data_IF_775712753962
#
_entry.id   IF_775712753962
#
_cell.length_a   1.000
_cell.length_b   1.000
_cell.length_c   1.000
_cell.angle_alpha   90.00
_cell.angle_beta   90.00
_cell.angle_gamma   90.00
#
_symmetry.space_group_name_H-M   'P 1'
#
loop_
_entity.id
_entity.type
_entity.pdbx_description
1 polymer ?
#
# COMPACT_ATOMS: atom_id res chain seq x y z
N UNK A 1 -28.99 13.63 -16.62
CA UNK A 1 -28.12 13.82 -15.34
C UNK A 1 -27.44 13.11 -14.89
N UNK A 2 -25.83 13.13 -14.58
CA UNK A 2 -25.00 12.15 -13.96
C UNK A 2 -25.52 12.24 -12.66
N UNK A 3 -25.47 10.30 -11.74
CA UNK A 3 -25.87 10.47 -10.55
C UNK A 3 -24.12 11.12 -9.89
N UNK A 4 -24.10 11.40 -8.78
CA UNK A 4 -23.02 12.00 -7.78
C UNK A 4 -22.03 10.66 -7.68
N UNK A 5 -21.05 10.36 -7.53
CA UNK A 5 -20.79 9.34 -6.61
C UNK A 5 -20.75 9.14 -5.48
N UNK A 6 -20.25 9.78 -4.11
CA UNK A 6 -20.93 10.22 -3.27
C UNK A 6 -21.48 11.13 -2.67
N UNK A 7 -21.73 11.35 -1.33
CA UNK A 7 -22.07 12.27 -0.85
C UNK A 7 -20.91 12.96 0.25
N UNK A 8 -20.59 13.58 0.04
CA UNK A 8 -19.36 14.34 1.29
C UNK A 8 -20.04 15.06 2.12
N UNK A 9 -19.49 15.46 3.57
CA UNK A 9 -19.70 16.32 4.49
C UNK A 9 -18.70 17.17 4.48
N UNK A 10 -18.62 18.38 4.44
CA UNK A 10 -17.83 19.56 4.97
C UNK A 10 -18.16 19.80 6.29
N UNK A 11 -16.78 20.03 7.17
CA UNK A 11 -16.41 20.66 8.55
C UNK A 11 -15.77 21.65 8.64
N UNK A 12 -15.87 22.66 9.13
CA UNK A 12 -14.80 24.03 9.38
C UNK A 12 -15.01 24.78 8.46
N UNK A 13 -14.00 25.97 8.57
CA UNK A 13 -14.26 27.20 7.75
C UNK A 13 -13.06 26.23 6.71
N UNK A 14 -13.13 26.64 4.90
CA UNK A 14 -11.95 26.32 3.94
C UNK A 14 -11.79 27.91 4.19
N UNK A 15 -10.36 27.68 3.26
CA UNK A 15 -9.96 28.64 2.99
C UNK A 15 -10.41 28.86 1.50
N UNK A 16 -10.06 30.01 0.19
CA UNK A 16 -10.58 30.15 -0.77
C UNK A 16 -10.26 29.13 -1.47
N UNK A 17 -9.05 28.67 -1.55
CA UNK A 17 -8.79 27.14 -2.05
C UNK A 17 -9.29 26.56 -2.08
N UNK A 18 -9.59 25.60 -0.56
CA UNK A 18 -10.20 24.52 0.04
C UNK A 18 -12.00 24.75 -0.93
N UNK A 19 -12.70 25.50 -0.70
CA UNK A 19 -13.59 26.17 -1.05
C UNK A 19 -14.14 25.69 -2.54
N UNK A 20 -12.96 26.60 -3.23
CA UNK A 20 -13.04 26.36 -4.86
C UNK A 20 -13.03 25.40 -5.19
N UNK A 21 -12.08 23.96 -4.66
CA UNK A 21 -12.02 22.87 -4.83
C UNK A 21 -13.03 21.68 -4.21
N UNK A 22 -13.57 22.52 -3.56
CA UNK A 22 -14.71 21.88 -2.89
C UNK A 22 -16.33 22.21 -4.18
N UNK A 23 -16.69 23.66 -4.21
CA UNK A 23 -17.14 23.92 -5.16
C UNK A 23 -16.62 23.38 -7.04
N UNK A 24 -16.18 23.42 -6.89
CA UNK A 24 -15.82 22.75 -8.93
C UNK A 24 -16.19 21.06 -8.58
N UNK A 25 -15.77 20.09 -7.42
CA UNK A 25 -16.28 18.82 -7.39
C UNK A 25 -17.92 18.97 -7.57
N UNK A 26 -18.66 19.70 -6.85
CA UNK A 26 -20.23 19.81 -7.05
C UNK A 26 -20.82 20.06 -8.46
N UNK A 27 -20.06 20.91 -8.71
CA UNK A 27 -20.08 21.76 -10.23
C UNK A 27 -20.66 20.64 -11.36
N UNK A 28 -18.95 19.74 -10.88
CA UNK A 28 -19.08 18.86 -12.03
C UNK A 28 -20.06 17.72 -11.55
N UNK A 29 -20.73 17.55 -10.80
CA UNK A 29 -21.44 16.91 -10.28
C UNK A 29 -20.59 15.46 -10.08
N UNK A 30 -19.57 15.31 -9.60
CA UNK A 30 -18.51 14.37 -8.83
C UNK A 30 -19.02 13.52 -7.54
N UNK A 31 -19.46 14.71 -6.48
CA UNK A 31 -19.97 14.72 -5.63
C UNK A 31 -20.96 15.46 -4.75
N UNK A 32 -21.91 14.58 -4.02
CA UNK A 32 -23.18 15.64 -3.45
C UNK A 32 -22.39 16.14 -2.09
N UNK A 33 -22.95 17.30 -1.78
CA UNK A 33 -21.91 18.38 -0.50
C UNK A 33 -23.37 18.68 0.07
N UNK A 34 -22.82 18.27 1.18
CA UNK A 34 -23.67 18.93 2.94
C UNK A 34 -23.10 19.43 3.65
N UNK A 35 -22.81 20.92 4.22
CA UNK A 35 -22.24 21.41 5.21
C UNK A 35 -22.74 21.48 6.27
N UNK A 36 -21.79 20.42 7.34
CA UNK A 36 -22.14 20.99 8.69
C UNK A 36 -22.20 22.17 9.45
N UNK A 37 -23.10 22.58 9.90
CA UNK A 37 -22.81 23.78 10.86
C UNK A 37 -22.00 24.08 12.02
N UNK A 38 -21.55 22.31 13.17
CA UNK A 38 -21.10 22.29 14.13
C UNK A 38 -21.04 20.83 13.67
N UNK A 39 -19.51 20.39 14.10
CA UNK A 39 -19.26 19.08 14.77
C UNK A 39 -20.47 18.19 15.46
N UNK A 40 -20.85 18.61 16.42
CA UNK A 40 -22.22 18.31 17.57
C UNK A 40 -23.33 18.34 16.64
N UNK A 41 -23.56 19.39 15.54
CA UNK A 41 -24.58 19.01 14.60
C UNK A 41 -24.56 17.82 13.73
N UNK A 42 -23.49 17.25 13.45
CA UNK A 42 -22.57 15.77 12.96
C UNK A 42 -23.08 15.03 13.47
N UNK A 43 -22.57 14.91 14.76
CA UNK A 43 -22.55 13.59 15.77
C UNK A 43 -24.24 13.81 16.44
N UNK A 44 -24.60 14.95 16.62
CA UNK A 44 -26.05 14.51 16.72
C UNK A 44 -27.22 14.02 15.63
N UNK A 45 -26.61 14.70 14.47
CA UNK A 45 -28.10 13.68 13.15
C UNK A 45 -27.11 12.56 12.93
N UNK A 46 -27.75 11.69 13.21
CA UNK A 46 -27.30 10.08 12.68
C UNK A 46 -27.87 10.34 11.49
N UNK A 47 -27.45 10.96 10.70
CA UNK A 47 -27.67 10.44 9.11
C UNK A 47 -27.30 8.85 8.94
N UNK A 48 -28.36 8.31 9.46
CA UNK A 48 -28.51 6.92 9.06
C UNK A 48 -27.38 5.54 9.51
N UNK A 49 -26.76 5.91 10.22
CA UNK A 49 -25.63 4.70 10.83
C UNK A 49 -24.90 4.16 9.96
N UNK A 50 -24.33 5.01 8.66
CA UNK A 50 -23.97 4.39 7.81
C UNK A 50 -22.62 5.24 7.91
N UNK A 51 -21.58 4.78 7.40
CA UNK A 51 -20.22 5.11 6.75
C UNK A 51 -19.97 6.78 6.21
N UNK A 52 -19.56 7.58 7.02
CA UNK A 52 -19.78 8.89 6.08
C UNK A 52 -18.42 9.72 5.45
N UNK A 53 -18.25 10.07 4.63
CA UNK A 53 -16.84 11.08 4.34
C UNK A 53 -17.02 12.18 4.48
N UNK A 54 -15.91 12.57 5.14
CA UNK A 54 -15.59 13.83 5.92
C UNK A 54 -14.73 14.52 5.28
N UNK A 55 -14.67 15.46 4.82
CA UNK A 55 -13.56 16.34 4.17
C UNK A 55 -13.36 17.99 4.99
N UNK A 56 -12.01 17.82 5.24
CA UNK A 56 -11.25 18.94 6.67
C UNK A 56 -10.30 19.53 5.62
N UNK A 57 -10.33 20.87 5.93
CA UNK A 57 -8.82 21.20 5.80
C UNK A 57 -7.86 21.00 6.48
N UNK A 58 -6.60 20.94 6.02
CA UNK A 58 -5.60 20.55 7.03
C UNK A 58 -5.18 21.87 7.24
N UNK A 59 -5.79 22.21 8.69
CA UNK A 59 -5.07 23.65 9.64
C UNK A 59 -5.53 23.23 11.36
N UNK A 60 -5.41 23.87 12.10
CA UNK A 60 -5.75 23.92 13.81
C UNK A 60 -6.76 22.89 13.95
N UNK A 61 -8.01 23.71 13.38
CA UNK A 61 -8.99 23.54 13.48
C UNK A 61 -9.57 22.24 12.50
N UNK A 62 -9.26 21.42 11.75
CA UNK A 62 -9.67 20.59 11.03
C UNK A 62 -8.67 19.58 11.80
N UNK A 63 -7.42 19.84 12.40
CA UNK A 63 -6.90 18.55 13.27
C UNK A 63 -7.94 18.60 14.30
N UNK A 64 -8.19 19.55 14.78
CA UNK A 64 -9.11 19.20 16.29
C UNK A 64 -10.03 18.27 15.72
N UNK A 65 -10.93 18.91 15.00
CA UNK A 65 -12.32 17.88 14.25
C UNK A 65 -11.78 16.42 13.65
N UNK A 66 -10.00 16.06 13.11
CA UNK A 66 -9.86 14.64 13.37
C UNK A 66 -10.03 13.90 14.34
N UNK A 67 -9.80 14.39 15.28
CA UNK A 67 -9.66 13.77 17.03
C UNK A 67 -10.84 13.53 17.26
N UNK A 68 -11.68 14.93 17.42
CA UNK A 68 -13.03 14.77 17.82
C UNK A 68 -13.91 13.49 16.82
N UNK A 69 -13.46 13.97 15.92
CA UNK A 69 -14.36 12.52 15.14
C UNK A 69 -14.08 11.29 15.59
N UNK A 70 -12.42 10.79 15.32
CA UNK A 70 -11.97 9.94 16.64
C UNK A 70 -12.97 9.14 17.61
N UNK A 71 -12.39 10.02 18.38
CA UNK A 71 -12.85 9.58 19.95
C UNK A 71 -14.25 9.53 19.96
N UNK A 72 -15.20 10.23 18.78
CA UNK A 72 -16.73 10.13 18.96
C UNK A 72 -17.26 8.12 18.73
N UNK A 73 -16.76 7.59 18.71
CA UNK A 73 -16.66 5.91 18.20
C UNK A 73 -17.87 5.55 16.83
N UNK A 74 -17.29 6.77 16.32
CA UNK A 74 -18.43 6.49 14.81
C UNK A 74 -17.71 6.64 13.60
N UNK A 75 -17.79 6.00 12.88
CA UNK A 75 -17.39 5.32 11.31
C UNK A 75 -17.17 6.84 10.44
N UNK A 76 -16.27 7.35 10.19
CA UNK A 76 -15.74 8.18 9.75
C UNK A 76 -14.64 8.06 8.49
N UNK A 77 -14.85 8.31 7.23
CA UNK A 77 -13.91 8.10 6.39
C UNK A 77 -13.40 9.93 6.15
N UNK A 78 -12.19 10.56 6.94
CA UNK A 78 -11.87 11.87 6.99
C UNK A 78 -10.72 11.29 5.78
N UNK A 79 -11.21 12.92 5.29
CA UNK A 79 -10.14 13.09 3.71
C UNK A 79 -9.34 14.79 4.48
N UNK A 80 -8.72 14.73 4.23
CA UNK A 80 -7.48 16.09 4.57
C UNK A 80 -7.69 16.38 3.32
N UNK A 81 -7.65 17.40 2.96
CA UNK A 81 -7.51 18.53 2.15
C UNK A 81 -6.52 19.84 2.08
N UNK A 82 -5.26 20.06 1.67
CA UNK A 82 -4.90 21.22 1.55
C UNK A 82 -4.08 21.39 0.59
N UNK A 83 -2.92 22.73 0.12
CA UNK A 83 -2.31 23.50 -0.74
C UNK A 83 -1.00 22.75 -0.50
N UNK A 84 -0.52 22.34 0.91
CA UNK A 84 0.69 21.83 1.01
C UNK A 84 0.80 21.14 2.19
N UNK A 85 1.67 19.85 2.53
CA UNK A 85 1.68 19.29 3.56
C UNK A 85 3.00 19.26 4.00
N UNK A 86 3.45 19.54 5.49
CA UNK A 86 4.04 18.99 6.02
C UNK A 86 4.89 17.79 6.36
N UNK A 87 6.14 17.36 6.49
CA UNK A 87 6.07 16.05 6.96
C UNK A 87 5.19 15.72 8.59
N UNK A 88 5.10 16.48 9.22
CA UNK A 88 4.56 16.67 10.77
C UNK A 88 2.76 16.18 10.00
N UNK A 89 2.51 17.27 9.44
CA UNK A 89 1.15 16.90 8.85
C UNK A 89 0.54 15.53 8.38
N UNK A 90 1.57 14.65 7.01
CA UNK A 90 1.90 13.81 6.81
C UNK A 90 1.46 12.41 8.27
N UNK A 91 2.36 12.68 9.30
CA UNK A 91 2.69 12.15 10.65
C UNK A 91 1.62 12.44 11.43
N UNK A 92 0.66 13.48 11.32
CA UNK A 92 -0.73 14.03 12.11
C UNK A 92 -1.95 13.05 11.35
N UNK A 93 -1.88 13.11 9.79
CA UNK A 93 -2.98 12.24 9.17
C UNK A 93 -2.91 10.96 9.54
N UNK A 94 -1.69 10.24 9.76
CA UNK A 94 -1.21 9.02 9.76
C UNK A 94 -1.58 8.75 11.01
N UNK A 95 -1.34 9.47 12.41
CA UNK A 95 -1.46 8.89 13.55
C UNK A 95 -2.99 8.77 13.93
N UNK A 96 -3.78 9.53 13.38
CA UNK A 96 -4.96 10.08 13.31
C UNK A 96 -6.09 9.23 12.50
N UNK A 97 -5.01 8.35 11.61
CA UNK A 97 -6.04 7.65 11.05
C UNK A 97 -6.74 8.40 9.83
N UNK A 98 -6.21 9.11 9.56
CA UNK A 98 -6.91 9.91 8.65
C UNK A 98 -6.71 8.99 7.31
N UNK A 99 -8.45 8.74 6.34
CA UNK A 99 -8.24 8.26 5.39
C UNK A 99 -7.38 8.55 4.30
N UNK A 100 -7.36 9.88 3.68
CA UNK A 100 -7.09 10.51 2.55
C UNK A 100 -6.35 11.70 2.83
N UNK A 101 -5.64 12.19 2.14
CA UNK A 101 -5.00 13.37 1.83
C UNK A 101 -4.74 13.63 0.59
N UNK A 102 -5.26 14.83 0.51
CA UNK A 102 -5.38 15.72 -0.95
C UNK A 102 -4.79 17.20 -1.06
N UNK A 103 -2.65 16.72 -1.21
CA UNK A 103 -2.36 18.02 -1.36
C UNK A 103 -1.96 18.44 -2.66
N UNK A 104 -2.19 19.91 -3.08
CA UNK A 104 -2.19 20.74 -4.07
C UNK A 104 -2.95 20.17 -5.06
N UNK A 105 -4.15 19.45 -5.41
CA UNK A 105 -4.83 18.71 -6.27
C UNK A 105 -5.36 20.07 -6.77
N UNK A 106 -5.64 19.93 -8.17
CA UNK A 106 -6.84 20.53 -9.14
C UNK A 106 -8.06 19.46 -8.94
N UNK A 107 -9.58 19.94 -9.06
CA UNK A 107 -9.92 19.22 -9.48
C UNK A 107 -10.14 18.57 -11.05
N UNK A 108 -9.24 19.12 -11.72
CA UNK A 108 -9.15 18.44 -13.53
C UNK A 108 -7.99 17.43 -13.14
N UNK A 109 -7.50 16.84 -12.35
CA UNK A 109 -6.24 16.10 -11.89
C UNK A 109 -7.21 14.98 -12.16
N UNK A 110 -6.77 13.94 -13.02
CA UNK A 110 -7.16 13.08 -13.48
C UNK A 110 -7.35 12.00 -12.21
N UNK A 111 -6.32 12.14 -11.07
CA UNK A 111 -5.76 11.29 -9.79
C UNK A 111 -7.08 11.54 -8.74
N UNK A 112 -7.68 12.83 -8.45
CA UNK A 112 -8.52 13.35 -7.45
C UNK A 112 -9.84 12.47 -7.76
N UNK A 113 -10.28 12.42 -9.32
CA UNK A 113 -11.33 11.57 -9.55
C UNK A 113 -11.32 10.19 -9.46
N UNK A 114 -10.30 9.42 -9.66
CA UNK A 114 -10.36 8.21 -9.35
C UNK A 114 -10.00 7.58 -8.11
N UNK A 115 -9.54 8.81 -7.47
CA UNK A 115 -9.62 8.58 -5.61
C UNK A 115 -10.57 8.60 -5.52
N UNK A 116 -11.26 9.86 -5.52
CA UNK A 116 -12.52 9.94 -5.33
C UNK A 116 -13.75 8.85 -5.36
N UNK A 117 -13.58 8.27 -6.71
CA UNK A 117 -14.33 6.90 -6.99
C UNK A 117 -13.83 6.01 -6.36
N UNK A 118 -12.42 5.68 -5.71
CA UNK A 118 -12.32 4.66 -4.93
C UNK A 118 -12.74 4.97 -3.31
N UNK A 119 -12.67 6.02 -3.17
CA UNK A 119 -13.38 6.30 -1.56
C UNK A 119 -14.78 6.18 -1.54
N UNK A 120 -15.58 6.77 -2.59
CA UNK A 120 -17.15 5.86 -2.80
C UNK A 120 -17.20 4.35 -3.25
N UNK A 121 -16.61 3.94 -4.06
CA UNK A 121 -16.44 2.54 -3.49
C UNK A 121 -16.33 1.53 -2.59
N UNK A 122 -15.38 2.21 -1.92
CA UNK A 122 -14.99 1.87 -0.50
C UNK A 122 -16.08 1.44 0.60
N UNK A 123 -16.80 2.99 0.75
CA UNK A 123 -17.94 3.08 1.34
C UNK A 123 -19.35 2.27 0.81
N UNK A 124 -19.12 2.48 -0.13
CA UNK A 124 -20.44 1.19 -0.78
C UNK A 124 -20.24 -0.03 -0.33
N UNK A 125 -18.92 -0.63 -1.08
CA UNK A 125 -18.83 -1.75 -0.51
C UNK A 125 -19.39 -2.09 1.32
N UNK A 126 -18.86 -1.14 2.16
CA UNK A 126 -18.94 -1.32 3.23
C UNK A 126 -20.51 -1.34 3.66
N UNK A 127 -21.08 -0.33 3.20
CA UNK A 127 -22.56 -0.93 3.11
C UNK A 127 -22.95 -1.85 2.80
N UNK A 128 -22.61 -2.24 1.29
CA UNK A 128 -23.29 -3.63 0.97
C UNK A 128 -22.88 -4.65 1.67
N UNK A 129 -21.82 -4.19 2.22
CA UNK A 129 -21.46 -5.85 3.39
C UNK A 129 -22.15 -5.98 4.98
N UNK A 130 -22.30 -4.83 5.27
CA UNK A 130 -23.12 -4.28 6.29
C UNK A 130 -24.51 -5.13 6.36
N UNK A 131 -25.35 -4.70 5.10
CA UNK A 131 -26.58 -5.17 4.94
C UNK A 131 -26.01 -6.73 4.81
N UNK A 132 -25.15 -7.85 3.88
CA UNK A 132 -24.94 -9.00 3.86
C UNK A 132 -25.33 -9.54 5.00
N UNK A 133 -24.13 -8.82 6.16
CA UNK A 133 -24.17 -9.42 7.17
C UNK A 133 -25.29 -8.64 8.18
N UNK A 134 -26.20 -8.19 7.92
CA UNK A 134 -27.43 -8.30 8.76
C UNK A 134 -28.21 -9.13 8.29
N UNK A 135 -28.15 -9.35 6.67
CA UNK A 135 -29.61 -10.38 6.14
C UNK A 135 -28.89 -11.75 6.46
N UNK A 136 -27.74 -12.17 6.72
CA UNK A 136 -27.58 -13.27 7.52
C UNK A 136 -27.42 -13.30 8.97
N UNK A 137 -27.50 -12.50 9.54
CA UNK A 137 -27.99 -12.25 11.09
C UNK A 137 -29.94 -12.63 11.21
N UNK A 138 -30.15 -12.14 10.25
CA UNK A 138 -31.73 -12.21 10.33
C UNK A 138 -31.96 -13.80 9.67
N UNK A 139 -30.88 -14.45 8.63
CA UNK A 139 -31.83 -15.99 8.51
C UNK A 139 -31.24 -16.76 9.50
N UNK A 140 -30.28 -16.41 10.01
CA UNK A 140 -29.54 -17.31 11.60
C UNK A 140 -30.89 -17.02 12.42
N UNK A 141 -30.88 -16.26 12.98
CA UNK A 141 -32.27 -15.72 13.50
C UNK A 141 -33.81 -16.84 13.40
N UNK A 142 -33.85 -16.60 12.31
CA UNK A 142 -35.34 -17.94 11.41
C UNK A 142 -34.66 -19.06 11.32
N UNK A 143 -33.65 -19.40 11.62
CA UNK A 143 -33.06 -20.20 11.48
C UNK A 143 -33.12 -21.67 12.73
N UNK A 144 -33.07 -21.00 14.00
CA UNK A 144 -33.31 -21.08 15.54
C UNK A 144 -34.74 -22.06 15.80
N UNK A 145 -35.90 -22.37 14.61
CA UNK A 145 -36.81 -23.64 15.35
C UNK A 145 -36.17 -25.02 14.86
N UNK A 146 -35.30 -25.10 13.74
CA UNK A 146 -34.89 -26.18 12.45
C UNK A 146 -34.02 -26.94 12.22
N UNK A 147 -32.89 -26.39 13.22
CA UNK A 147 -31.43 -26.87 12.96
C UNK A 147 -31.06 -27.59 14.45
N UNK A 148 -29.85 -28.42 14.58
CA UNK A 148 -29.01 -28.45 15.76
C UNK A 148 -28.06 -27.72 16.19
N UNK A 149 -28.55 -27.07 17.40
CA UNK A 149 -27.81 -26.05 18.27
C UNK A 149 -26.52 -25.83 17.72
N UNK A 150 -25.72 -26.94 17.76
CA UNK A 150 -24.09 -27.08 17.77
C UNK A 150 -23.70 -26.41 16.26
N UNK A 151 -24.29 -26.45 14.99
CA UNK A 151 -23.92 -26.51 13.83
C UNK A 151 -24.26 -24.72 14.05
N UNK A 152 -25.57 -24.21 14.56
CA UNK A 152 -26.35 -22.69 14.29
C UNK A 152 -25.18 -22.07 15.51
N UNK A 153 -24.45 -22.65 16.49
CA UNK A 153 -23.52 -22.30 17.10
C UNK A 153 -22.47 -21.06 16.37
N UNK A 154 -21.88 -22.46 15.69
CA UNK A 154 -20.53 -22.17 14.71
C UNK A 154 -20.65 -20.93 14.09
N UNK A 155 -21.88 -21.58 13.05
CA UNK A 155 -22.16 -20.07 11.75
C UNK A 155 -22.79 -18.46 12.56
N UNK A 156 -23.17 -18.49 14.06
CA UNK A 156 -23.06 -17.50 14.26
C UNK A 156 -21.75 -16.65 15.08
N UNK A 157 -20.67 -17.90 15.59
CA UNK A 157 -19.48 -17.21 15.33
C UNK A 157 -19.16 -16.91 14.36
N UNK A 158 -19.08 -18.02 13.33
CA UNK A 158 -18.58 -17.25 12.05
C UNK A 158 -19.07 -16.11 11.38
N UNK A 159 -20.35 -15.74 11.40
CA UNK A 159 -21.02 -14.46 10.92
C UNK A 159 -20.64 -13.97 12.10
N UNK A 160 -20.37 -13.59 13.24
CA UNK A 160 -20.15 -13.00 14.43
C UNK A 160 -18.55 -12.01 14.17
N UNK A 161 -17.75 -13.02 13.88
CA UNK A 161 -16.50 -12.87 13.06
C UNK A 161 -16.28 -12.18 11.78
N UNK A 162 -17.18 -12.22 11.04
CA UNK A 162 -17.02 -11.32 9.60
C UNK A 162 -17.59 -10.78 9.54
N UNK A 163 -18.87 -10.32 10.72
CA UNK A 163 -19.07 -9.14 11.26
C UNK A 163 -17.66 -8.26 11.66
N UNK A 164 -16.94 -8.57 12.57
CA UNK A 164 -16.03 -7.99 13.83
C UNK A 164 -14.65 -7.78 11.93
N UNK A 165 -14.16 -8.77 11.66
CA UNK A 165 -13.36 -8.41 10.74
C UNK A 165 -13.22 -7.68 9.71
N UNK A 166 -14.71 -7.54 8.95
CA UNK A 166 -14.60 -6.36 8.44
C UNK A 166 -15.42 -5.78 8.46
N UNK A 167 -16.09 -5.13 9.68
CA UNK A 167 -16.21 -3.86 10.22
C UNK A 167 -14.65 -3.18 10.64
N UNK A 168 -13.85 -4.04 10.95
CA UNK A 168 -12.71 -3.57 11.12
C UNK A 168 -11.82 -2.96 10.03
N UNK A 169 -12.23 -1.42 9.62
CA UNK A 169 -11.35 -1.17 8.83
C UNK A 169 -11.08 0.40 9.97
N UNK A 170 -9.69 0.38 10.06
CA UNK A 170 -8.60 0.73 10.75
C UNK A 170 -8.69 2.31 10.89
N UNK A 171 -9.21 2.78 9.71
CA UNK A 171 -10.45 4.28 9.61
C UNK A 171 -11.04 4.61 10.81
N UNK A 172 -12.11 3.97 10.54
CA UNK A 172 -13.58 3.78 11.00
C UNK A 172 -13.47 2.95 12.81
N UNK A 173 -12.67 2.35 12.76
CA UNK A 173 -13.01 1.35 14.52
C UNK A 173 -12.35 2.36 15.66
N UNK A 174 -13.28 2.77 16.32
CA UNK A 174 -12.95 3.15 17.79
C UNK A 174 -12.27 2.11 18.45
N UNK A 175 -10.93 2.77 18.92
CA UNK A 175 -10.58 2.14 20.27
C UNK A 175 -9.56 0.82 19.68
N UNK A 176 -8.64 0.97 18.54
CA UNK A 176 -7.98 0.00 18.27
C UNK A 176 -6.70 0.22 18.86
N UNK A 177 -6.45 0.90 19.36
CA UNK A 177 -5.28 0.75 19.96
C UNK A 177 -4.64 0.19 21.27
N UNK A 178 -5.87 -1.12 21.31
CA UNK A 178 -5.71 -2.15 22.28
C UNK A 178 -5.99 -3.52 21.45
N UNK A 179 -5.98 -3.66 20.83
CA UNK A 179 -6.18 -4.99 19.67
C UNK A 179 -4.55 -5.35 19.33
N UNK A 180 -3.97 -5.88 20.31
CA UNK A 180 -2.55 -6.94 20.26
C UNK A 180 -3.50 -8.45 19.55
N UNK A 181 -3.94 -8.38 18.88
CA UNK A 181 -4.79 -9.44 17.88
C UNK A 181 -3.70 -9.51 16.51
N UNK A 182 -2.66 -9.99 17.07
CA UNK A 182 -1.86 -10.62 16.00
C UNK A 182 -2.65 -11.65 15.24
N UNK A 183 -3.98 -10.87 14.79
CA UNK A 183 -3.89 -11.77 12.90
C UNK A 183 -3.56 -10.94 11.69
N UNK A 184 -2.56 -12.65 12.08
CA UNK A 184 -1.77 -13.15 11.05
C UNK A 184 -3.04 -13.18 9.83
N UNK A 185 -2.33 -12.15 8.81
CA UNK A 185 -3.71 -12.93 7.16
C UNK A 185 -2.16 -13.94 6.97
N UNK A 186 -2.87 -15.47 6.94
CA UNK A 186 -2.25 -16.52 6.10
C UNK A 186 -3.13 -16.67 4.49
N UNK A 187 -1.69 -16.68 3.58
CA UNK A 187 -1.84 -16.36 2.42
C UNK A 187 -1.82 -18.00 1.99
N UNK A 188 -2.50 -18.37 0.60
CA UNK A 188 -2.49 -19.75 0.52
C UNK A 188 -1.13 -19.76 0.10
N UNK A 189 -0.90 -21.55 -0.01
CA UNK A 189 1.40 -21.50 -0.15
C UNK A 189 1.27 -21.80 -1.83
N UNK A 190 0.31 -21.18 -2.35
CA UNK A 190 0.28 -21.08 -3.65
C UNK A 190 0.53 -19.74 -4.72
N UNK A 191 0.35 -18.63 -3.68
CA UNK A 191 0.29 -17.00 -3.96
C UNK A 191 1.53 -16.90 -4.53
N UNK A 192 1.11 -15.71 -5.41
CA UNK A 192 2.51 -15.12 -5.87
C UNK A 192 2.89 -13.57 -5.10
N UNK A 193 4.11 -13.08 -5.03
CA UNK A 193 3.99 -11.89 -4.34
C UNK A 193 3.16 -10.95 -5.20
N UNK A 194 2.98 -10.71 -6.29
CA UNK A 194 1.55 -10.10 -7.16
C UNK A 194 0.36 -10.03 -6.15
N UNK A 195 0.09 -11.46 -6.59
CA UNK A 195 -1.47 -11.55 -5.60
C UNK A 195 -1.55 -11.34 -3.91
N UNK A 196 -0.50 -11.49 -3.44
CA UNK A 196 -0.15 -10.95 -2.44
C UNK A 196 -0.29 -9.40 -1.97
N UNK A 197 0.24 -8.95 -2.96
CA UNK A 197 0.66 -7.13 -3.03
C UNK A 197 -0.89 -6.82 -3.43
N UNK A 198 -1.43 -7.00 -4.23
CA UNK A 198 -3.00 -6.57 -4.49
C UNK A 198 -3.96 -7.11 -3.32
N UNK A 199 -3.84 -8.45 -3.04
CA UNK A 199 -4.47 -8.51 -2.05
C UNK A 199 -4.65 -7.39 -0.73
N UNK A 200 -3.14 -6.89 -0.32
CA UNK A 200 -3.00 -6.26 1.14
C UNK A 200 -3.60 -5.07 0.55
N UNK A 201 -3.21 -4.45 -0.65
CA UNK A 201 -3.76 -3.15 -1.28
C UNK A 201 -5.24 -2.82 -1.42
N UNK A 202 -5.51 -3.49 -1.79
CA UNK A 202 -7.75 -3.83 -1.76
C UNK A 202 -8.09 -4.04 -0.39
N UNK A 203 -7.40 -4.73 0.39
CA UNK A 203 -7.89 -4.72 1.94
C UNK A 203 -7.63 -3.45 2.44
N UNK A 204 -6.93 -2.97 2.15
CA UNK A 204 -6.27 -1.34 3.03
C UNK A 204 -5.36 -1.76 3.83
N UNK A 205 -4.61 -3.32 4.41
CA UNK A 205 -4.12 -3.50 5.71
C UNK A 205 -3.05 -2.40 5.71
N UNK A 206 -2.91 -2.02 6.97
CA UNK A 206 -1.98 -1.79 7.49
C UNK A 206 -0.67 -2.46 8.25
N UNK A 207 0.54 -2.75 8.42
CA UNK A 207 1.13 -3.52 8.84
C UNK A 207 2.63 -4.41 8.39
N UNK A 208 3.23 -5.18 8.16
CA UNK A 208 4.47 -5.91 7.58
C UNK A 208 4.10 -7.24 6.82
N UNK A 209 4.14 -7.31 5.64
CA UNK A 209 4.33 -8.60 5.25
C UNK A 209 5.84 -9.17 5.10
N UNK A 210 5.89 -9.97 5.59
CA UNK A 210 7.38 -11.06 5.53
C UNK A 210 7.34 -11.80 4.46
N UNK A 211 8.58 -11.55 3.65
CA UNK A 211 8.28 -12.60 2.38
C UNK A 211 9.77 -13.35 3.07
N UNK A 212 9.46 -14.69 2.68
CA UNK A 212 10.57 -15.65 2.72
C UNK A 212 10.91 -16.39 1.77
N UNK A 213 11.73 -16.65 1.10
CA UNK A 213 12.11 -17.60 -0.29
C UNK A 213 12.60 -18.71 0.40
N UNK A 214 12.78 -19.78 -0.88
CA UNK A 214 13.41 -20.63 -0.51
C UNK A 214 14.82 -21.14 0.36
N UNK A 215 15.97 -19.96 -0.39
CA UNK A 215 17.32 -20.30 0.72
C UNK A 215 17.07 -19.56 1.86
N UNK A 216 17.89 -19.62 3.13
CA UNK A 216 18.19 -19.31 4.47
C UNK A 216 18.18 -17.27 3.99
N UNK A 217 19.37 -17.15 2.85
CA UNK A 217 19.14 -15.38 3.11
C UNK A 217 18.24 -14.61 2.22
N UNK A 218 16.97 -15.71 1.80
CA UNK A 218 15.60 -14.74 1.05
C UNK A 218 14.85 -14.39 2.00
N UNK A 219 15.36 -13.45 2.81
CA UNK A 219 14.21 -12.87 3.62
C UNK A 219 14.57 -11.28 3.48
N UNK A 220 12.74 -11.25 3.64
CA UNK A 220 12.68 -9.49 2.86
C UNK A 220 11.06 -9.06 3.87
N UNK A 221 10.78 -8.00 4.07
CA UNK A 221 9.64 -6.99 4.60
C UNK A 221 9.29 -5.91 4.08
N UNK A 222 7.91 -6.08 3.81
CA UNK A 222 7.33 -4.71 2.81
C UNK A 222 6.17 -4.04 3.74
N UNK A 223 6.49 -2.99 4.31
CA UNK A 223 5.53 -2.17 5.35
C UNK A 223 4.59 -1.91 4.22
N UNK A 224 3.09 -1.76 5.00
CA UNK A 224 2.05 -1.51 4.32
C UNK A 224 1.43 -0.50 5.25
N UNK A 225 0.79 0.53 4.72
CA UNK A 225 0.04 1.94 5.44
C UNK A 225 -1.22 1.91 4.41
N UNK A 226 -2.22 1.20 4.82
CA UNK A 226 -3.44 1.58 4.59
C UNK A 226 -3.48 0.81 2.89
N UNK A 227 -2.78 -0.57 2.94
CA UNK A 227 -2.35 -1.13 1.56
C UNK A 227 -1.58 -0.24 0.76
N UNK A 228 -0.76 0.80 0.65
CA UNK A 228 0.11 1.36 0.11
C UNK A 228 1.62 1.25 0.61
N UNK A 229 2.91 0.63 -0.48
CA UNK A 229 3.68 0.38 0.49
C UNK A 229 4.62 2.01 0.45
N UNK A 230 5.07 1.45 1.79
CA UNK A 230 5.86 2.61 2.52
C UNK A 230 7.06 2.47 2.27
N UNK A 231 7.69 1.04 2.64
CA UNK A 231 9.01 0.51 2.58
C UNK A 231 9.31 -0.78 2.66
N UNK A 232 10.64 -1.06 2.04
CA UNK A 232 10.73 -2.37 2.01
C UNK A 232 12.48 -2.50 2.32
N UNK A 233 12.27 -3.63 2.21
CA UNK A 233 14.11 -4.32 2.54
C UNK A 233 14.28 -5.71 2.57
N UNK A 234 15.55 -6.09 1.94
CA UNK A 234 15.88 -7.58 1.97
C UNK A 234 17.46 -7.24 2.28
N UNK A 235 18.07 -7.71 3.21
CA UNK A 235 19.46 -7.89 3.79
C UNK A 235 19.65 -6.51 3.71
N UNK A 236 20.65 -5.70 3.16
CA UNK A 236 21.05 -4.56 3.30
C UNK A 236 20.36 -3.23 1.88
N UNK A 237 19.16 -4.41 0.83
CA UNK A 237 19.08 -3.89 0.12
C UNK A 237 17.18 -2.89 0.81
N UNK A 238 17.09 -1.65 0.33
CA UNK A 238 16.06 -0.79 0.73
C UNK A 238 14.90 -0.92 -0.56
N UNK A 239 13.92 -0.07 -0.36
CA UNK A 239 13.15 0.43 -1.58
C UNK A 239 12.62 -0.13 -2.54
N UNK A 240 12.16 0.39 -3.69
CA UNK A 240 11.94 -0.53 -4.97
C UNK A 240 12.67 -1.49 -5.32
N UNK A 241 13.64 -1.54 -5.26
CA UNK A 241 14.82 -2.69 -5.56
C UNK A 241 15.14 -3.73 -4.27
N UNK A 242 14.38 -3.64 -3.29
CA UNK A 242 14.22 -4.61 -2.64
C UNK A 242 12.88 -5.46 -2.58
N UNK A 243 11.36 -4.99 -3.35
CA UNK A 243 10.57 -5.53 -3.87
C UNK A 243 10.79 -5.96 -4.98
N UNK A 244 11.52 -5.45 -5.81
CA UNK A 244 11.87 -5.75 -7.30
C UNK A 244 13.04 -7.67 -6.96
N UNK A 245 13.87 -7.59 -6.08
CA UNK A 245 14.52 -8.63 -5.90
C UNK A 245 13.27 -9.64 -5.14
N UNK A 246 12.34 -9.72 -4.66
CA UNK A 246 11.94 -10.28 -3.97
C UNK A 246 10.84 -10.97 -4.95
N UNK A 247 10.58 -10.33 -5.90
CA UNK A 247 10.14 -11.05 -7.01
C UNK A 247 10.66 -12.19 -7.85
N UNK A 248 12.23 -11.87 -7.55
CA UNK A 248 12.84 -13.21 -8.29
C UNK A 248 13.33 -14.60 -7.43
N UNK A 249 12.33 -14.62 -6.26
CA UNK A 249 12.36 -15.70 -5.84
C UNK A 249 11.23 -16.41 -6.13
N UNK A 250 11.82 -17.81 -6.30
CA UNK A 250 10.64 -18.91 -6.57
C UNK A 250 10.16 -19.33 -5.10
N UNK A 251 8.39 -19.63 -5.17
CA UNK A 251 8.00 -19.97 -4.47
C UNK A 251 8.04 -19.12 -3.01
N UNK A 252 7.89 -17.71 -2.91
CA UNK A 252 8.17 -17.43 -1.50
C UNK A 252 6.99 -17.41 -0.61
N UNK A 253 7.04 -17.73 0.70
CA UNK A 253 5.87 -17.74 1.66
C UNK A 253 6.03 -16.42 2.46
N UNK A 254 4.68 -16.25 2.64
CA UNK A 254 3.90 -15.00 3.14
C UNK A 254 3.77 -14.98 4.43
N UNK A 255 3.44 -14.16 5.28
CA UNK A 255 2.91 -13.76 6.52
C UNK A 255 3.15 -12.57 6.46
N UNK A 256 1.79 -12.16 6.32
CA UNK A 256 1.67 -10.54 6.74
C UNK A 256 0.71 -10.46 8.36
N UNK A 257 1.53 -9.13 9.35
CA UNK A 257 1.35 -8.63 10.93
C UNK A 257 0.93 -7.68 10.37
N UNK A 258 -0.48 -7.54 11.55
CA UNK A 258 -0.54 -5.62 11.47
C UNK A 258 0.02 -5.45 12.50
N UNK A 259 0.68 -3.98 12.35
CA UNK A 259 1.36 -2.86 13.28
C UNK A 259 0.46 -1.79 13.21
N UNK A 260 0.61 -1.53 14.12
CA UNK A 260 0.66 0.19 14.75
C UNK A 260 1.08 1.12 13.65
N UNK A 261 0.91 2.04 12.79
CA UNK A 261 0.97 3.31 11.93
C UNK A 261 2.01 3.32 12.68
N UNK A 262 2.20 4.03 14.13
CA UNK A 262 3.46 4.65 15.10
C UNK A 262 4.25 3.92 14.88
N UNK A 263 4.63 2.68 15.11
CA UNK A 263 5.55 1.46 15.36
C UNK A 263 6.27 1.17 14.24
N UNK A 264 5.81 2.30 12.66
CA UNK A 264 6.57 2.12 11.61
C UNK A 264 7.60 3.12 11.15
N UNK A 265 8.53 2.74 10.95
CA UNK A 265 9.82 3.61 10.34
C UNK A 265 9.56 3.88 8.72
N UNK A 266 9.92 5.20 8.41
CA UNK A 266 9.98 5.85 7.13
C UNK A 266 11.40 6.13 6.37
N UNK A 267 12.05 5.32 6.07
CA UNK A 267 13.19 5.74 5.65
C UNK A 267 13.12 6.27 4.05
N UNK A 268 12.66 5.65 3.57
CA UNK A 268 12.69 5.89 2.05
C UNK A 268 10.98 5.65 1.55
N UNK A 269 9.85 6.86 1.42
CA UNK A 269 8.68 6.44 1.25
C UNK A 269 8.94 5.90 -0.13
N UNK A 270 8.31 4.74 -0.78
CA UNK A 270 7.77 4.25 -2.29
C UNK A 270 6.57 5.38 -2.39
N UNK A 271 6.87 5.98 -3.44
CA UNK A 271 5.29 7.30 -4.00
C UNK A 271 5.23 6.39 -5.19
N UNK A 272 4.87 4.94 -5.30
CA UNK A 272 4.67 4.31 -6.86
C UNK A 272 2.93 3.23 -6.65
N UNK A 273 2.25 3.09 -7.44
CA UNK A 273 1.43 2.60 -7.50
C UNK A 273 1.81 1.14 -7.47
N UNK A 274 0.57 0.69 -6.53
CA UNK A 274 0.96 -0.95 -6.46
C UNK A 274 0.78 -1.80 -8.49
N UNK A 275 -0.28 -1.64 -8.75
CA UNK A 275 -0.05 -1.59 -10.40
C UNK A 275 0.70 -1.85 -11.04
N UNK A 276 1.87 -0.65 -10.89
CA UNK A 276 3.09 0.06 -11.48
C UNK A 276 4.30 -1.07 -11.12
N UNK A 277 4.38 -1.06 -9.98
CA UNK A 277 5.33 -2.32 -9.35
C UNK A 277 4.47 -3.69 -9.68
N UNK A 278 3.77 -4.12 -9.37
CA UNK A 278 3.03 -5.54 -10.44
C UNK A 278 3.55 -5.72 -11.89
N UNK A 279 3.45 -4.62 -12.54
CA UNK A 279 4.03 -4.58 -14.00
C UNK A 279 4.88 -4.77 -13.99
N UNK A 280 5.85 -4.02 -13.50
CA UNK A 280 7.84 -3.94 -13.55
C UNK A 280 8.02 -4.82 -12.55
N UNK A 281 7.38 -5.33 -11.50
CA UNK A 281 8.46 -6.39 -11.01
C UNK A 281 7.86 -7.80 -12.34
N UNK A 282 6.71 -8.20 -12.76
CA UNK A 282 6.62 -9.27 -13.66
C UNK A 282 7.43 -9.06 -14.70
N UNK A 283 7.79 -7.83 -15.27
CA UNK A 283 8.73 -7.67 -16.60
C UNK A 283 10.03 -7.82 -15.51
N UNK A 284 10.91 -7.82 -14.93
CA UNK A 284 11.99 -8.20 -14.24
C UNK A 284 12.09 -9.96 -13.92
N UNK A 285 10.76 -10.35 -13.46
CA UNK A 285 10.98 -11.62 -13.20
C UNK A 285 11.42 -12.54 -14.69
N UNK A 286 10.21 -11.88 -15.95
CA UNK A 286 10.93 -12.16 -17.24
C UNK A 286 12.21 -12.03 -17.72
N UNK A 287 12.85 -10.91 -17.32
CA UNK A 287 14.27 -10.28 -17.70
C UNK A 287 15.20 -11.66 -16.43
N UNK A 288 14.91 -11.99 -15.72
CA UNK A 288 15.48 -12.92 -14.86
C UNK A 288 15.25 -14.68 -15.24
N UNK A 289 14.48 -14.82 -15.27
CA UNK A 289 14.02 -16.05 -16.56
C UNK A 289 14.64 -16.99 -17.69
N UNK A 290 15.26 -15.59 -18.17
CA UNK A 290 15.84 -15.94 -19.28
C UNK A 290 17.06 -15.91 -19.61
N UNK A 291 18.15 -15.58 -18.49
CA UNK A 291 19.31 -15.54 -18.07
C UNK A 291 19.56 -16.19 -16.60
N UNK A 292 18.64 -17.32 -16.24
CA UNK A 292 18.92 -18.15 -15.19
C UNK A 292 19.47 -18.76 -15.22
N UNK A 293 20.31 -19.56 -16.18
CA UNK A 293 20.89 -20.59 -16.39
C UNK A 293 22.57 -20.10 -16.93
N UNK A 294 22.49 -18.47 -16.90
CA UNK A 294 24.11 -18.33 -17.06
C UNK A 294 23.95 -17.02 -16.05
N UNK A 295 23.72 -17.23 -14.97
CA UNK A 295 23.25 -16.70 -13.50
C UNK A 295 24.90 -16.72 -12.81
N UNK A 296 26.00 -15.77 -12.61
CA UNK A 296 27.03 -15.72 -11.68
C UNK A 296 26.49 -16.32 -10.42
N UNK A 297 27.61 -17.39 -9.94
CA UNK A 297 27.50 -17.26 -8.38
C UNK A 297 27.59 -16.23 -8.11
N UNK A 298 27.08 -15.71 -6.55
CA UNK A 298 27.06 -14.27 -5.74
C UNK A 298 28.27 -14.25 -4.81
N UNK A 299 29.21 -15.62 -4.77
CA UNK A 299 30.60 -15.46 -4.46
C UNK A 299 31.75 -15.25 -5.22
N UNK A 300 31.26 -14.97 -6.45
CA UNK A 300 32.43 -15.15 -7.22
C UNK A 300 33.18 -13.41 -7.36
N UNK A 301 34.45 -13.24 -7.22
CA UNK A 301 35.00 -11.96 -7.42
C UNK A 301 35.03 -12.08 -8.96
N UNK A 302 34.97 -10.27 -9.47
CA UNK A 302 34.96 -9.80 -10.23
C UNK A 302 35.82 -8.79 -10.53
N UNK A 303 36.68 -8.88 -12.24
CA UNK A 303 37.39 -7.60 -12.21
C UNK A 303 37.21 -7.01 -13.45
N UNK A 304 37.22 -5.73 -13.90
CA UNK A 304 37.67 -5.17 -15.25
C UNK A 304 38.96 -5.64 -15.81
N UNK A 305 39.01 -5.94 -17.18
CA UNK A 305 39.97 -6.20 -17.86
C UNK A 305 40.21 -4.29 -18.55
N UNK A 306 41.07 -4.06 -18.37
CA UNK A 306 41.76 -2.93 -18.94
C UNK A 306 42.02 -2.96 -20.34
N UNK A 307 42.18 -4.50 -20.71
CA UNK A 307 42.63 -4.51 -22.45
C UNK A 307 41.72 -3.82 -23.65
N UNK A 308 40.50 -4.40 -22.61
CA UNK A 308 39.40 -4.04 -23.82
C UNK A 308 38.48 -2.58 -23.24
N UNK A 309 39.30 -1.67 -22.85
CA UNK A 309 38.43 -0.22 -23.05
C UNK A 309 39.28 0.82 -23.86
N UNK A 310 38.89 1.00 -24.88
CA UNK A 310 39.42 1.34 -26.52
C UNK A 310 39.27 2.86 -26.70
N UNK A 311 39.54 3.95 -26.74
CA UNK A 311 38.83 4.95 -27.14
C UNK A 311 37.85 4.75 -28.38
N UNK A 312 36.55 5.05 -28.15
CA UNK A 312 35.39 4.43 -28.42
C UNK A 312 34.39 3.36 -28.18
N UNK A 313 35.17 2.48 -27.02
CA UNK A 313 33.69 1.91 -26.72
C UNK A 313 33.06 2.51 -26.30
N UNK A 314 31.40 2.39 -27.00
CA UNK A 314 30.83 3.24 -26.48
C UNK A 314 29.38 1.61 -25.18
N UNK A 315 28.60 1.95 -24.16
CA UNK A 315 28.04 1.27 -23.48
C UNK A 315 26.80 1.38 -23.22
N UNK A 316 25.77 1.05 -23.00
CA UNK A 316 24.93 1.50 -22.54
C UNK A 316 24.84 1.81 -21.10
N UNK A 317 23.88 2.51 -21.02
CA UNK A 317 24.02 3.17 -19.57
C UNK A 317 23.90 1.96 -18.50
N UNK A 318 23.48 1.39 -18.24
CA UNK A 318 23.20 0.11 -17.50
C UNK A 318 24.46 -0.38 -17.19
N UNK A 319 24.62 -1.05 -18.66
CA UNK A 319 25.87 -1.67 -18.16
C UNK A 319 27.16 -0.87 -18.19
N UNK A 320 27.19 0.14 -18.22
CA UNK A 320 28.51 1.05 -17.97
C UNK A 320 28.46 1.50 -16.10
N UNK A 321 26.68 1.92 -15.81
CA UNK A 321 26.93 1.89 -14.38
C UNK A 321 27.35 0.01 -13.61
N UNK A 322 26.68 -1.03 -14.10
CA UNK A 322 27.04 -2.12 -13.45
C UNK A 322 28.35 -2.37 -13.80
N UNK A 323 29.45 -1.99 -14.99
CA UNK A 323 31.02 -2.14 -15.22
C UNK A 323 31.66 -0.98 -13.62
N UNK A 324 31.17 0.08 -13.63
CA UNK A 324 31.54 1.03 -12.24
C UNK A 324 31.24 0.52 -10.90
N UNK A 325 30.15 -0.42 -10.98
CA UNK A 325 30.59 -1.30 -9.48
C UNK A 325 31.49 -2.58 -9.83
N UNK A 326 31.73 -2.76 -10.76
CA UNK A 326 32.11 -3.82 -10.79
C UNK A 326 33.81 -4.04 -10.26
N UNK A 327 34.21 -2.42 -10.59
CA UNK A 327 35.43 -1.90 -10.17
C UNK A 327 35.18 -1.48 -8.88
N UNK A 328 34.37 -0.84 -8.18
CA UNK A 328 34.20 -0.29 -6.91
C UNK A 328 33.75 -1.67 -5.80
N UNK A 329 33.48 -2.40 -5.93
CA UNK A 329 32.96 -3.93 -4.90
C UNK A 329 33.30 -5.05 -5.92
N UNK A 330 33.71 -5.28 -6.60
CA UNK A 330 34.56 -6.73 -6.97
C UNK A 330 33.51 -7.86 -7.26
N UNK A 331 32.66 -7.41 -5.90
CA UNK A 331 31.48 -9.57 -5.47
C UNK A 331 30.69 -9.24 -6.10
N UNK A 332 29.96 -10.23 -6.59
CA UNK A 332 28.79 -10.08 -7.47
C UNK A 332 27.83 -10.06 -6.02
N UNK A 333 27.77 -10.50 -5.11
CA UNK A 333 26.77 -10.28 -3.81
C UNK A 333 26.74 -8.75 -4.07
N UNK A 334 28.46 -7.93 -4.28
CA UNK A 334 28.13 -6.38 -3.63
C UNK A 334 27.84 -5.78 -4.09
N UNK A 335 28.04 -6.35 -5.56
CA UNK A 335 27.63 -5.62 -6.97
C UNK A 335 25.73 -5.57 -6.89
N UNK A 336 25.49 -6.54 -6.43
CA UNK A 336 23.51 -6.69 -6.26
C UNK A 336 22.95 -5.98 -5.12
N UNK A 337 23.86 -6.02 -4.23
CA UNK A 337 23.28 -5.40 -2.91
C UNK A 337 23.60 -3.38 -3.14
N UNK A 338 24.85 -2.91 -3.48
CA UNK A 338 25.42 -1.59 -3.91
C UNK A 338 25.05 -0.64 -5.03
N UNK A 339 24.70 -1.56 -5.63
CA UNK A 339 24.33 -0.79 -7.26
C UNK A 339 23.01 -0.56 -7.38
N UNK A 340 21.97 1.02 -7.79
CA UNK A 340 20.94 1.17 -7.73
C UNK A 340 19.49 0.78 -8.69
N UNK A 341 20.29 -0.10 -10.06
CA UNK A 341 19.36 -1.08 -10.73
C UNK A 341 19.01 -2.16 -10.20
N UNK A 342 17.90 -2.52 -11.02
CA UNK A 342 17.50 -3.65 -10.45
C UNK A 342 18.23 -4.74 -10.70
N UNK A 343 18.08 -6.16 -10.03
CA UNK A 343 18.90 -7.55 -9.95
C UNK A 343 18.90 -7.80 -11.49
N UNK A 344 17.83 -8.01 -12.10
CA UNK A 344 17.63 -8.38 -13.13
C UNK A 344 17.90 -8.32 -14.20
N UNK A 345 18.22 -6.51 -13.86
CA UNK A 345 19.58 -5.73 -14.98
C UNK A 345 20.56 -5.94 -15.27
N UNK A 346 21.01 -6.05 -14.02
CA UNK A 346 22.50 -5.98 -13.18
C UNK A 346 22.89 -7.56 -13.56
N UNK A 347 21.70 -8.30 -13.81
CA UNK A 347 22.22 -10.09 -14.58
C UNK A 347 22.15 -9.93 -15.81
N UNK A 348 21.66 -9.09 -16.48
CA UNK A 348 21.76 -9.11 -18.07
C UNK A 348 22.99 -8.17 -18.65
N UNK A 349 23.51 -7.12 -17.91
CA UNK A 349 24.65 -6.45 -17.95
C UNK A 349 25.68 -7.26 -17.76
N UNK A 350 26.07 -7.88 -16.60
CA UNK A 350 26.94 -8.79 -16.13
C UNK A 350 27.34 -9.40 -17.07
N UNK A 351 25.96 -10.67 -17.51
CA UNK A 351 26.53 -11.43 -18.52
C UNK A 351 26.99 -10.82 -19.69
N UNK A 352 26.58 -9.41 -20.22
CA UNK A 352 26.90 -8.94 -21.48
C UNK A 352 28.64 -8.43 -21.86
N UNK A 353 28.80 -7.75 -20.42
CA UNK A 353 30.06 -7.30 -20.48
C UNK A 353 30.94 -8.84 -20.29
N UNK A 354 30.35 -9.97 -19.72
CA UNK A 354 31.35 -11.26 -19.41
C UNK A 354 31.48 -11.27 -21.22
N UNK A 355 30.71 -11.56 -21.81
CA UNK A 355 30.42 -11.67 -23.54
C UNK A 355 31.39 -11.00 -24.17
N UNK A 356 31.14 -9.47 -23.61
CA UNK A 356 32.43 -8.59 -24.24
C UNK A 356 34.13 -8.79 -24.21
N UNK A 357 34.28 -9.80 -23.03
CA UNK A 357 35.39 -9.38 -22.05
C UNK A 357 35.96 -8.82 -21.65
N UNK A 358 35.36 -8.10 -21.17
CA UNK A 358 35.60 -6.92 -20.62
C UNK A 358 35.63 -7.22 -18.93
N UNK A 359 35.37 -8.53 -18.55
CA UNK A 359 35.28 -8.53 -17.25
C UNK A 359 36.17 -9.88 -16.63
N UNK A 360 36.95 -10.26 -15.61
CA UNK A 360 37.53 -11.52 -15.87
C UNK A 360 37.34 -11.90 -14.43
N UNK A 361 37.27 -13.19 -13.98
CA UNK A 361 36.99 -13.95 -12.89
C UNK A 361 38.19 -13.91 -12.07
N UNK A 362 38.36 -13.45 -10.71
CA UNK A 362 39.57 -13.56 -9.73
C UNK A 362 38.87 -15.04 -8.78
N UNK A 363 39.67 -16.24 -8.88
CA UNK A 363 39.49 -17.43 -8.53
C UNK A 363 39.42 -17.54 -7.17
#
# INVERSE_FOLDING_TARGET
MKVPLCRIVTLGEFTPWGAHFIEVLEKENVVEISQAESLKYLLDNDISGASQIVFLENGPEGRQYVGELRASGRKFYVVLIGKLFTKEDYAFAMHNRVFRVFENITPETPDVLAEIKHLADTVDREKKFELLVRSLKSVLLQAEGDVADSVMSELKTAVGKLGTTVTFNEYTSPGAEKAQHHDKLMFHQSEDLPDVLETIDSLERTGVLYVKGPLPSEEGQINFLQGKIVSASTGVVHGLKAIYRMFLWDGPQFLFTRRDPEEMTFDDPINVSMKHINVEGAAHRRRYERVRQELPPNRIVLELDPGFLHPGVSLPKEDFYTLASVVEFGKVSQILDYNPLPDAVLFESLIQLRKLNMLRILG
#
